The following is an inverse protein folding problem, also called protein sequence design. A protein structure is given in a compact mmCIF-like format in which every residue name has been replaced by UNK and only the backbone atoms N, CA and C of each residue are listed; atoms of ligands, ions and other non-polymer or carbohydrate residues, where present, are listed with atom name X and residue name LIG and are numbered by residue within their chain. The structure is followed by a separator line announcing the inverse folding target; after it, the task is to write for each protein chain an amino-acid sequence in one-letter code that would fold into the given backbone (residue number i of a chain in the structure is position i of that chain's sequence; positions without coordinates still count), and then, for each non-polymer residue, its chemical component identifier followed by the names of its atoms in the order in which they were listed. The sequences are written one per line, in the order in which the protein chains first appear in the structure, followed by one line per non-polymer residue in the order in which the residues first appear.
data_IF_615833376635
#
_entry.id   IF_615833376635
#
_cell.length_a   1.000
_cell.length_b   1.000
_cell.length_c   1.000
_cell.angle_alpha   90.00
_cell.angle_beta   90.00
_cell.angle_gamma   90.00
#
_symmetry.space_group_name_H-M   'P 1'
#
loop_
_entity.id
_entity.type
_entity.pdbx_description
1 polymer ?
#
# COMPACT_ATOMS: atom_id res chain seq x y z
N UNK A 1 39.84 -0.97 39.54
CA UNK A 1 39.44 -1.28 37.73
C UNK A 1 38.34 -0.49 37.84
N UNK A 2 37.80 0.22 36.83
CA UNK A 2 36.54 0.61 36.11
C UNK A 2 36.20 -0.59 35.45
N UNK A 3 34.96 -0.76 35.50
CA UNK A 3 34.62 -2.10 34.29
C UNK A 3 34.78 -1.34 32.64
N UNK A 4 35.18 -2.16 31.82
CA UNK A 4 35.00 -1.18 30.73
C UNK A 4 33.44 -0.73 29.84
N UNK A 5 33.69 -0.10 29.52
CA UNK A 5 32.11 0.29 28.99
C UNK A 5 31.19 -0.87 28.39
N UNK A 6 30.00 -1.44 27.68
CA UNK A 6 29.63 -2.77 27.17
C UNK A 6 29.88 -1.93 25.80
N UNK A 7 30.02 -2.93 24.95
CA UNK A 7 30.14 -2.75 23.54
C UNK A 7 28.77 -2.48 22.84
N UNK A 8 28.04 -2.70 23.43
CA UNK A 8 26.50 -2.00 23.03
C UNK A 8 25.67 -2.32 23.98
N UNK A 9 24.03 -1.32 23.89
CA UNK A 9 23.29 -1.32 24.66
C UNK A 9 22.49 -3.10 24.87
N UNK A 10 22.66 -3.44 24.22
CA UNK A 10 21.13 -4.62 24.02
C UNK A 10 21.96 -5.79 25.26
N UNK A 11 21.19 -6.94 25.80
CA UNK A 11 21.20 -7.43 26.91
C UNK A 11 20.98 -8.85 26.34
N UNK A 12 21.94 -10.14 26.76
CA UNK A 12 22.91 -9.63 27.34
C UNK A 12 23.76 -8.71 26.85
N UNK A 13 25.01 -7.87 28.07
CA UNK A 13 25.94 -6.64 27.38
C UNK A 13 26.95 -7.61 27.12
N UNK A 14 27.11 -9.26 27.29
CA UNK A 14 28.85 -9.43 26.80
C UNK A 14 28.69 -10.25 25.60
N UNK A 15 27.15 -10.33 24.97
CA UNK A 15 27.17 -10.91 23.57
C UNK A 15 28.08 -10.13 22.95
N UNK A 16 28.50 -10.82 21.79
CA UNK A 16 29.47 -10.26 20.54
C UNK A 16 27.95 -9.92 19.61
N UNK A 17 27.69 -8.73 18.81
CA UNK A 17 26.99 -8.02 17.93
C UNK A 17 27.45 -8.07 16.69
N UNK A 18 27.68 -9.15 15.98
CA UNK A 18 28.63 -8.65 14.81
C UNK A 18 28.46 -7.63 13.92
N UNK A 19 29.32 -6.52 13.53
CA UNK A 19 28.93 -5.27 12.83
C UNK A 19 27.83 -4.60 13.54
N UNK A 20 27.93 -4.24 14.79
CA UNK A 20 26.74 -3.55 15.94
C UNK A 20 27.01 -1.85 15.24
N UNK A 21 26.42 -1.01 14.65
CA UNK A 21 26.18 0.15 14.66
C UNK A 21 25.02 0.88 14.99
N UNK A 22 25.14 2.05 16.30
CA UNK A 22 24.13 2.78 16.86
C UNK A 22 23.25 3.40 15.95
N UNK A 23 21.62 3.08 15.86
CA UNK A 23 20.86 4.20 15.29
C UNK A 23 21.69 5.41 15.11
N UNK A 24 21.57 6.11 14.26
CA UNK A 24 21.22 7.80 13.86
C UNK A 24 20.46 8.55 14.39
N UNK A 25 19.37 8.25 14.16
CA UNK A 25 18.19 8.62 14.59
C UNK A 25 17.40 8.51 15.98
N UNK A 26 17.26 9.52 16.57
CA UNK A 26 17.00 9.43 18.00
C UNK A 26 15.28 8.77 18.46
N UNK A 27 15.30 7.85 19.27
CA UNK A 27 14.20 6.54 19.69
C UNK A 27 12.76 7.38 19.43
N UNK A 28 12.29 8.41 19.47
CA UNK A 28 11.55 8.94 19.33
C UNK A 28 11.10 9.17 18.04
N UNK A 29 11.92 9.68 17.19
CA UNK A 29 11.58 9.65 15.47
C UNK A 29 11.10 8.59 15.16
N UNK A 30 11.56 7.35 15.58
CA UNK A 30 11.61 5.67 14.78
C UNK A 30 10.01 5.30 15.28
N UNK A 31 9.72 5.76 16.72
CA UNK A 31 7.99 5.27 17.23
C UNK A 31 7.41 6.34 16.35
N UNK A 32 7.77 7.50 16.26
CA UNK A 32 6.92 8.35 14.96
C UNK A 32 6.71 7.92 14.06
N UNK A 33 7.59 7.72 13.25
CA UNK A 33 7.51 7.17 11.59
C UNK A 33 6.83 5.84 11.85
N UNK A 34 6.72 4.95 12.88
CA UNK A 34 6.28 3.49 12.58
C UNK A 34 5.22 3.97 13.11
N UNK A 35 4.45 5.00 14.30
CA UNK A 35 3.24 5.62 13.95
C UNK A 35 2.50 5.75 13.20
N UNK A 36 2.88 6.94 12.13
CA UNK A 36 2.15 7.40 11.27
C UNK A 36 2.38 6.49 9.93
N UNK A 37 3.08 5.36 9.80
CA UNK A 37 2.77 4.21 8.83
C UNK A 37 1.99 3.31 8.80
N UNK A 38 1.46 3.18 10.07
CA UNK A 38 0.59 2.51 10.67
C UNK A 38 -0.33 3.14 10.91
N UNK A 39 -0.81 3.97 11.47
CA UNK A 39 -2.12 5.27 10.80
C UNK A 39 -2.27 5.55 9.54
N UNK A 40 -1.16 6.01 8.58
CA UNK A 40 -1.75 5.64 7.41
C UNK A 40 -2.17 4.70 6.90
N UNK A 41 -1.77 3.35 6.94
CA UNK A 41 -1.93 2.46 6.55
C UNK A 41 -3.24 1.85 6.88
N UNK A 42 -3.18 1.30 7.98
CA UNK A 42 -4.67 1.25 8.90
C UNK A 42 -5.84 1.88 8.58
N UNK A 43 -5.68 3.36 8.72
CA UNK A 43 -6.47 4.43 8.66
C UNK A 43 -7.26 4.68 7.25
N UNK A 44 -6.29 4.14 6.18
CA UNK A 44 -7.01 3.96 4.79
C UNK A 44 -6.99 2.83 4.22
N UNK A 45 -7.31 1.46 4.59
CA UNK A 45 -8.25 0.20 5.10
C UNK A 45 -9.05 0.91 5.79
N UNK A 46 -9.40 1.13 6.96
CA UNK A 46 -10.75 1.34 7.61
C UNK A 46 -11.69 2.53 6.90
N UNK A 47 -10.61 3.63 5.99
CA UNK A 47 -11.85 4.38 5.02
C UNK A 47 -12.62 3.53 3.89
N UNK A 48 -11.59 2.58 3.56
CA UNK A 48 -12.41 1.97 2.49
C UNK A 48 -13.13 1.13 2.96
N UNK A 49 -13.33 0.47 3.65
CA UNK A 49 -14.19 -0.58 5.14
C UNK A 49 -15.41 0.10 4.71
N UNK A 50 -15.22 1.48 5.54
CA UNK A 50 -16.09 2.81 5.85
C UNK A 50 -17.38 3.23 5.16
N UNK A 51 -16.63 2.67 3.38
CA UNK A 51 -17.29 3.21 2.05
C UNK A 51 -18.36 1.90 1.88
N UNK A 52 -17.60 0.90 2.02
CA UNK A 52 -18.14 -0.63 1.48
C UNK A 52 -19.56 -0.62 2.30
N UNK A 53 -19.10 -0.59 3.85
CA UNK A 53 -20.59 -0.97 4.65
C UNK A 53 -21.17 0.02 4.47
N UNK A 54 -20.98 1.28 4.11
CA UNK A 54 -22.21 2.25 4.12
C UNK A 54 -22.43 3.13 2.94
N UNK A 55 -22.02 2.32 1.74
CA UNK A 55 -22.21 2.38 0.35
C UNK A 55 -23.75 3.60 0.34
N UNK A 56 -24.92 2.33 0.33
CA UNK A 56 -26.33 2.86 0.26
C UNK A 56 -26.90 4.36 1.20
N UNK A 57 -26.21 4.51 2.32
CA UNK A 57 -26.08 5.68 3.40
C UNK A 57 -25.33 7.00 3.50
N UNK A 58 -24.34 6.81 2.10
CA UNK A 58 -22.93 7.55 2.33
C UNK A 58 -23.42 9.09 2.18
N UNK A 59 -24.17 9.05 1.44
CA UNK A 59 -24.98 10.67 0.90
C UNK A 59 -25.22 11.29 2.47
N UNK A 60 -26.03 10.14 3.63
CA UNK A 60 -26.36 11.29 4.97
C UNK A 60 -25.77 10.83 6.21
N UNK A 61 -24.77 10.50 5.80
CA UNK A 61 -23.18 10.27 7.02
C UNK A 61 -23.12 11.49 7.04
N UNK A 62 -22.37 11.94 8.82
CA UNK A 62 -22.03 13.11 8.84
C UNK A 62 -20.97 12.87 10.08
N UNK A 63 -20.77 11.04 10.11
CA UNK A 63 -19.22 10.68 10.77
C UNK A 63 -18.47 11.41 9.77
N UNK A 64 -16.85 11.78 10.42
CA UNK A 64 -15.64 12.50 10.06
C UNK A 64 -15.50 11.56 8.78
N UNK A 65 -15.27 10.56 8.57
CA UNK A 65 -15.15 9.65 7.07
C UNK A 65 -16.45 9.49 6.61
N UNK A 66 -17.67 9.51 6.81
CA UNK A 66 -18.79 9.81 5.68
C UNK A 66 -18.72 11.46 5.21
N UNK A 67 -18.32 12.52 6.06
CA UNK A 67 -17.77 14.13 5.18
C UNK A 67 -16.71 13.57 4.37
N UNK A 68 -15.08 12.88 4.72
CA UNK A 68 -13.81 12.70 4.15
C UNK A 68 -14.76 12.18 1.98
N UNK A 69 -15.29 10.60 2.21
CA UNK A 69 -15.94 10.42 1.34
C UNK A 69 -17.15 11.21 0.81
N UNK A 70 -17.61 12.07 1.01
CA UNK A 70 -18.58 13.49 0.53
C UNK A 70 -17.70 13.91 -0.01
N UNK A 71 -16.39 14.84 0.30
CA UNK A 71 -15.26 15.34 -0.06
C UNK A 71 -14.54 14.77 -1.32
N UNK A 72 -14.31 13.72 -1.02
CA UNK A 72 -13.83 12.94 -1.64
C UNK A 72 -14.44 12.32 -3.22
N UNK A 73 -15.53 12.83 -2.98
CA UNK A 73 -16.68 12.72 -4.11
C UNK A 73 -17.07 13.63 -5.43
N UNK A 74 -15.99 14.54 -4.87
CA UNK A 74 -16.20 15.64 -5.58
C UNK A 74 -15.13 14.87 -6.71
N UNK A 75 -14.18 14.62 -6.54
CA UNK A 75 -13.18 14.54 -7.84
C UNK A 75 -14.17 13.13 -8.56
N UNK A 76 -14.85 12.36 -7.94
CA UNK A 76 -15.34 11.37 -8.91
C UNK A 76 -17.04 11.10 -8.00
N UNK A 77 -17.78 11.84 -8.91
CA UNK A 77 -19.59 11.45 -8.06
C UNK A 77 -19.58 9.88 -7.93
N UNK A 78 -18.97 8.98 -8.95
CA UNK A 78 -19.47 7.45 -8.49
C UNK A 78 -19.29 6.93 -6.90
N UNK A 79 -18.55 7.26 -6.28
CA UNK A 79 -18.41 6.84 -4.28
C UNK A 79 -19.95 7.38 -3.97
N UNK A 80 -21.01 8.42 -4.63
CA UNK A 80 -21.95 8.83 -3.96
C UNK A 80 -23.44 8.42 -4.90
N UNK A 81 -23.14 7.76 -6.62
CA UNK A 81 -24.37 7.44 -6.93
C UNK A 81 -24.23 6.48 -7.48
N UNK A 82 -23.66 5.55 -6.69
CA UNK A 82 -23.82 4.42 -6.39
C UNK A 82 -23.34 3.94 -7.09
N UNK A 83 -22.15 3.67 -8.29
CA UNK A 83 -21.62 2.58 -9.19
C UNK A 83 -21.00 1.61 -8.72
N UNK A 84 -21.50 0.46 -9.45
CA UNK A 84 -21.56 -0.75 -9.21
C UNK A 84 -20.18 -1.56 -9.69
N UNK A 85 -18.85 -0.70 -10.24
CA UNK A 85 -17.85 -0.91 -10.62
C UNK A 85 -17.16 -0.30 -9.31
N UNK A 86 -17.24 0.71 -9.15
CA UNK A 86 -16.58 1.06 -7.16
C UNK A 86 -16.74 0.64 -6.23
N UNK A 87 -18.06 0.13 -6.27
CA UNK A 87 -18.33 -0.96 -5.17
C UNK A 87 -17.84 -2.09 -5.11
N UNK A 88 -17.68 -2.73 -6.39
CA UNK A 88 -17.12 -4.02 -6.54
C UNK A 88 -15.53 -4.14 -6.18
N UNK A 89 -14.88 -2.78 -6.84
CA UNK A 89 -13.15 -2.72 -6.78
C UNK A 89 -12.58 -2.70 -5.46
N UNK A 90 -13.77 -1.56 -4.33
CA UNK A 90 -13.19 -1.17 -2.98
C UNK A 90 -13.98 -2.18 -2.06
N UNK A 91 -14.43 -3.15 -2.40
CA UNK A 91 -15.47 -4.36 -1.89
C UNK A 91 -13.79 -5.26 -2.23
N UNK A 92 -13.23 -5.24 -3.09
CA UNK A 92 -11.81 -6.40 -2.97
C UNK A 92 -11.11 -5.74 -2.47
N UNK A 93 -11.22 -4.78 -2.57
CA UNK A 93 -9.85 -3.77 -2.05
C UNK A 93 -9.57 -3.72 -0.46
N UNK A 94 -10.56 -3.92 0.20
CA UNK A 94 -11.23 -3.98 1.57
C UNK A 94 -10.69 -5.45 1.86
N UNK A 95 -11.50 -6.06 1.36
CA UNK A 95 -11.09 -8.22 1.67
C UNK A 95 -10.34 -8.50 1.46
N UNK A 96 -9.93 -8.51 0.40
CA UNK A 96 -8.89 -9.03 -0.08
C UNK A 96 -7.47 -8.42 0.12
N UNK A 97 -7.19 -7.33 -0.71
CA UNK A 97 -6.04 -6.59 -1.08
C UNK A 97 -5.30 -6.41 0.36
N UNK A 98 -6.31 -5.65 1.52
CA UNK A 98 -5.83 -4.67 2.59
C UNK A 98 -5.31 -6.24 3.48
N UNK A 99 -6.21 -7.21 3.69
CA UNK A 99 -5.49 -8.28 4.39
C UNK A 99 -4.51 -8.72 3.65
N UNK A 100 -4.10 -8.89 2.78
CA UNK A 100 -2.92 -9.36 2.34
C UNK A 100 -1.34 -8.89 1.92
N UNK A 101 -2.05 -7.45 2.35
CA UNK A 101 -0.80 -6.30 2.23
C UNK A 101 -0.27 -6.60 3.78
N UNK A 102 -1.23 -6.76 5.03
CA UNK A 102 -0.58 -7.02 6.18
C UNK A 102 0.09 -8.26 5.96
N UNK A 103 -0.51 -9.42 5.25
CA UNK A 103 0.09 -11.02 5.60
C UNK A 103 1.39 -10.52 4.69
N UNK A 104 1.46 -9.60 3.60
CA UNK A 104 2.78 -9.73 2.87
C UNK A 104 3.94 -8.90 4.26
N UNK A 105 3.11 -7.60 4.48
CA UNK A 105 3.95 -7.38 5.50
C UNK A 105 4.64 -7.94 6.90
N UNK A 106 3.20 -8.86 7.04
CA UNK A 106 4.66 -10.24 8.49
C UNK A 106 5.40 -11.22 7.45
N UNK A 107 5.13 -11.56 6.25
CA UNK A 107 6.10 -12.47 5.72
C UNK A 107 7.63 -11.71 5.18
N UNK A 108 7.49 -10.30 5.00
CA UNK A 108 8.63 -9.30 5.14
C UNK A 108 9.73 -9.56 6.36
N UNK A 109 8.71 -9.45 7.69
CA UNK A 109 9.15 -9.25 8.82
C UNK A 109 9.76 -11.14 9.25
N UNK A 110 9.18 -12.18 8.74
CA UNK A 110 9.58 -13.34 8.77
C UNK A 110 10.53 -13.60 7.66
N UNK A 111 10.93 -12.97 6.91
CA UNK A 111 12.16 -13.16 5.18
C UNK A 111 11.14 -14.16 4.96
N UNK A 112 10.06 -14.65 4.57
CA UNK A 112 9.75 -16.02 4.13
C UNK A 112 9.85 -16.13 2.76
N UNK A 113 10.16 -16.85 2.20
CA UNK A 113 10.46 -16.84 0.69
C UNK A 113 8.81 -16.38 -0.32
N UNK A 114 7.76 -16.45 0.03
CA UNK A 114 6.70 -16.08 0.08
C UNK A 114 6.09 -14.77 -0.61
N UNK A 115 7.31 -13.93 0.58
CA UNK A 115 7.26 -12.37 0.61
C UNK A 115 6.75 -11.69 -1.09
N UNK A 116 7.84 -12.20 -2.10
CA UNK A 116 8.19 -11.54 -3.33
C UNK A 116 7.05 -12.13 -4.07
N UNK A 117 6.74 -13.58 -4.25
CA UNK A 117 5.20 -13.68 -5.05
C UNK A 117 4.12 -12.90 -4.29
N UNK A 118 3.79 -12.45 -3.12
CA UNK A 118 2.49 -12.31 -2.46
C UNK A 118 2.59 -10.51 -2.76
N UNK A 119 3.63 -10.03 -2.59
CA UNK A 119 3.35 -8.84 -2.52
C UNK A 119 3.94 -8.40 -4.33
N UNK A 120 3.94 -9.29 -5.43
CA UNK A 120 3.66 -9.08 -6.71
C UNK A 120 1.70 -8.98 -6.64
N UNK A 121 1.62 -10.20 -6.47
CA UNK A 121 0.12 -9.89 -6.53
C UNK A 121 -0.67 -9.30 -5.78
N UNK A 122 -0.02 -8.82 -4.67
CA UNK A 122 -0.84 -7.57 -4.12
C UNK A 122 -0.99 -6.61 -5.19
N UNK A 123 0.39 -6.06 -5.28
CA UNK A 123 1.07 -5.01 -5.97
C UNK A 123 0.10 -4.96 -7.51
N UNK A 124 0.13 -5.62 -8.00
CA UNK A 124 -0.64 -6.03 -9.78
C UNK A 124 -2.17 -5.55 -9.22
N UNK A 125 -2.62 -6.26 -8.12
CA UNK A 125 -4.28 -6.04 -7.68
C UNK A 125 -4.64 -4.35 -7.60
N UNK A 126 -3.75 -4.04 -7.26
CA UNK A 126 -4.23 -2.61 -6.81
C UNK A 126 -3.71 -1.42 -8.24
N UNK A 127 -2.77 -1.81 -8.82
CA UNK A 127 -2.43 -0.81 -9.94
C UNK A 127 -3.56 -1.74 -10.71
N UNK A 128 -4.18 -2.62 -11.29
CA UNK A 128 -4.86 -3.25 -12.04
C UNK A 128 -6.34 -2.20 -11.87
N UNK A 129 -6.73 -2.49 -10.01
CA UNK A 129 -7.92 -1.49 -9.59
C UNK A 129 -7.77 -0.09 -10.28
N UNK A 130 -6.98 0.60 -9.64
CA UNK A 130 -6.42 1.83 -10.37
C UNK A 130 -6.95 1.99 -11.91
N UNK A 131 -6.50 1.44 -12.81
CA UNK A 131 -6.50 1.89 -14.28
C UNK A 131 -7.58 1.01 -14.31
N UNK A 132 -8.53 0.46 -14.11
CA UNK A 132 -9.82 0.37 -14.55
C UNK A 132 -10.94 1.46 -13.61
N UNK A 133 -9.90 1.62 -12.29
CA UNK A 133 -10.95 2.98 -12.07
C UNK A 133 -10.83 3.83 -12.90
N UNK A 134 -9.83 4.49 -13.20
CA UNK A 134 -9.54 5.83 -14.81
C UNK A 134 -10.14 5.00 -16.11
N UNK A 135 -9.84 3.95 -16.25
CA UNK A 135 -10.30 3.50 -17.53
C UNK A 135 -11.93 3.75 -17.70
N UNK A 136 -12.34 2.86 -16.65
CA UNK A 136 -14.00 3.76 -16.51
C UNK A 136 -14.55 5.01 -16.56
N UNK A 137 -13.85 6.25 -16.01
CA UNK A 137 -13.98 7.53 -15.92
C UNK A 137 -13.87 7.90 -17.10
N UNK A 138 -13.22 7.28 -17.68
CA UNK A 138 -12.72 8.12 -19.01
C UNK A 138 -13.66 7.56 -20.09
N UNK A 139 -13.74 6.17 -20.13
CA UNK A 139 -15.13 5.29 -20.80
C UNK A 139 -15.96 6.57 -20.95
N UNK A 140 -16.92 6.77 -19.87
CA UNK A 140 -17.81 7.23 -19.65
C UNK A 140 -17.92 8.70 -20.21
N UNK A 141 -16.73 9.41 -20.00
CA UNK A 141 -16.36 10.98 -20.20
C UNK A 141 -16.52 10.97 -21.71
N UNK A 142 -15.46 10.16 -22.53
CA UNK A 142 -15.40 10.00 -24.01
C UNK A 142 -16.77 9.07 -24.91
N UNK A 143 -17.48 8.06 -24.22
CA UNK A 143 -18.56 7.46 -25.07
C UNK A 143 -20.02 7.95 -24.47
N UNK A 144 -19.86 8.37 -23.08
CA UNK A 144 -21.27 8.77 -22.49
C UNK A 144 -21.56 10.30 -22.66
N UNK A 145 -20.17 11.10 -22.52
CA UNK A 145 -20.30 12.61 -22.11
C UNK A 145 -20.90 12.50 -20.87
N UNK A 146 -20.18 11.94 -20.38
CA UNK A 146 -20.58 11.77 -18.61
C UNK A 146 -19.44 12.63 -17.76
N UNK A 147 -19.26 13.48 -17.28
CA UNK A 147 -18.17 13.63 -16.15
C UNK A 147 -18.06 13.41 -15.20
N UNK A 148 -17.78 12.43 -14.16
CA UNK A 148 -18.03 12.40 -12.81
C UNK A 148 -17.04 13.35 -11.81
N UNK A 149 -16.23 14.12 -12.40
CA UNK A 149 -15.18 14.99 -11.56
C UNK A 149 -15.46 16.25 -11.71
N UNK A 150 -15.70 17.01 -10.62
CA UNK A 150 -15.94 18.41 -10.62
C UNK A 150 -14.53 19.46 -11.55
N UNK A 151 -15.08 20.37 -12.13
CA UNK A 151 -14.51 20.95 -13.20
C UNK A 151 -13.09 21.92 -13.10
N UNK A 152 -13.14 22.17 -11.85
CA UNK A 152 -12.02 23.03 -11.65
C UNK A 152 -10.60 21.54 -11.71
N UNK A 153 -9.63 22.61 -11.53
CA UNK A 153 -8.47 21.61 -11.54
C UNK A 153 -8.08 21.16 -10.25
N UNK A 154 -8.28 21.58 -8.99
CA UNK A 154 -8.02 21.08 -8.10
C UNK A 154 -8.28 19.17 -7.71
N UNK A 155 -9.95 19.29 -7.71
CA UNK A 155 -10.54 18.30 -7.91
C UNK A 155 -10.05 17.04 -8.94
N UNK A 156 -9.83 17.64 -9.94
CA UNK A 156 -8.86 16.48 -10.77
C UNK A 156 -7.67 16.53 -10.89
N UNK A 157 -6.61 17.40 -10.78
CA UNK A 157 -5.51 16.93 -10.16
C UNK A 157 -4.53 16.52 -9.15
N UNK A 158 -5.12 17.47 -7.83
CA UNK A 158 -4.97 16.87 -6.47
C UNK A 158 -5.89 15.62 -6.12
N UNK A 159 -6.90 15.39 -6.06
CA UNK A 159 -7.49 14.58 -5.87
C UNK A 159 -7.79 13.63 -6.68
N UNK A 160 -8.12 13.59 -7.92
CA UNK A 160 -8.94 12.04 -8.89
C UNK A 160 -6.90 11.44 -9.40
N UNK A 161 -6.62 12.47 -9.61
CA UNK A 161 -4.87 11.94 -10.08
C UNK A 161 -4.23 11.79 -9.01
N UNK A 162 -3.78 13.18 -8.37
CA UNK A 162 -2.74 12.89 -7.13
C UNK A 162 -3.18 12.33 -5.88
N UNK A 163 -4.55 11.93 -5.13
CA UNK A 163 -4.33 10.89 -4.20
C UNK A 163 -4.71 9.15 -4.77
N UNK A 164 -4.95 9.54 -6.10
CA UNK A 164 -4.97 8.02 -6.18
C UNK A 164 -3.35 7.18 -6.85
N UNK A 165 -2.45 8.45 -7.46
CA UNK A 165 -1.06 7.68 -7.49
C UNK A 165 -0.08 6.82 -7.01
N UNK A 166 -0.28 7.35 -5.59
CA UNK A 166 0.38 5.97 -4.51
C UNK A 166 -0.22 4.96 -4.93
N UNK A 167 -1.13 4.54 -5.45
CA UNK A 167 -1.43 3.62 -5.61
C UNK A 167 -1.09 2.70 -6.72
N UNK A 168 -0.39 3.54 -7.60
CA UNK A 168 -0.23 2.95 -9.33
C UNK A 168 1.14 2.95 -8.54
N UNK A 169 1.85 4.24 -8.43
CA UNK A 169 3.89 4.21 -8.34
C UNK A 169 4.07 3.40 -6.97
N UNK A 170 3.85 3.21 -5.75
CA UNK A 170 4.24 2.73 -4.96
C UNK A 170 4.37 1.02 -5.71
N UNK A 171 3.08 0.74 -5.68
CA UNK A 171 2.79 -1.28 -6.24
C UNK A 171 3.73 -1.32 -7.48
N UNK A 172 3.60 0.14 -8.82
CA UNK A 172 4.69 -0.56 -9.64
C UNK A 172 6.31 -0.31 -8.94
N UNK A 173 6.63 0.09 -7.84
CA UNK A 173 8.11 -0.02 -7.82
C UNK A 173 8.37 -1.33 -6.91
N UNK A 174 7.05 -1.42 -5.89
CA UNK A 174 7.57 -3.15 -4.83
C UNK A 174 7.27 -4.27 -6.10
N UNK A 175 6.65 -3.91 -7.06
CA UNK A 175 6.60 -5.32 -8.10
C UNK A 175 8.10 -5.19 -9.03
N UNK A 176 8.53 -3.81 -9.45
CA UNK A 176 9.69 -4.22 -9.87
C UNK A 176 11.09 -4.72 -9.24
N UNK A 177 10.66 -4.13 -7.97
CA UNK A 177 11.76 -4.75 -6.80
C UNK A 177 11.75 -6.31 -6.74
N UNK A 178 10.37 -6.67 -6.59
CA UNK A 178 10.57 -8.53 -5.96
C UNK A 178 10.54 -9.03 -7.46
N UNK A 179 10.12 -8.28 -8.67
CA UNK A 179 10.39 -9.26 -10.20
C UNK A 179 11.94 -9.60 -10.23
N UNK A 180 12.76 -8.25 -9.77
CA UNK A 180 14.75 -7.89 -10.03
C UNK A 180 14.82 -9.05 -9.57
N UNK A 181 14.64 -9.03 -7.71
CA UNK A 181 15.15 -9.86 -6.70
C UNK A 181 14.48 -11.54 -7.55
N UNK A 182 13.46 -11.60 -7.86
CA UNK A 182 13.14 -13.14 -8.03
C UNK A 182 14.34 -13.77 -9.47
N UNK A 183 14.46 -12.55 -10.68
CA UNK A 183 15.10 -12.68 -11.48
C UNK A 183 16.54 -13.14 -11.41
N UNK A 184 17.31 -12.57 -10.08
CA UNK A 184 18.18 -12.75 -9.36
C UNK A 184 18.68 -13.77 -8.53
N UNK A 185 18.04 -14.49 -8.39
CA UNK A 185 17.71 -15.30 -7.24
C UNK A 185 17.81 -17.18 -8.02
N UNK A 186 16.93 -16.67 -9.30
CA UNK A 186 16.90 -17.54 -10.43
C UNK A 186 18.18 -17.63 -11.42
N UNK A 187 19.00 -16.87 -11.55
CA UNK A 187 20.37 -16.71 -11.82
C UNK A 187 20.95 -17.55 -11.42
N UNK A 188 21.11 -17.18 -10.26
CA UNK A 188 22.11 -18.05 -9.24
C UNK A 188 21.71 -18.95 -8.70
N UNK A 189 20.87 -19.15 -8.45
CA UNK A 189 20.92 -20.75 -8.89
C UNK A 189 20.81 -22.04 -10.06
N UNK A 190 20.90 -21.28 -11.18
CA UNK A 190 21.22 -22.25 -12.37
C UNK A 190 22.99 -22.04 -12.64
N UNK A 191 23.27 -21.15 -11.65
CA UNK A 191 24.95 -21.02 -11.82
C UNK A 191 25.49 -21.89 -10.60
N UNK A 192 24.83 -22.25 -10.26
CA UNK A 192 25.28 -23.17 -9.02
C UNK A 192 24.74 -25.18 -9.12
N UNK A 193 23.50 -25.20 -9.61
CA UNK A 193 22.87 -26.36 -10.43
C UNK A 193 24.26 -26.05 -11.76
N UNK A 194 24.45 -25.49 -12.62
CA UNK A 194 25.65 -26.02 -13.70
C UNK A 194 26.98 -26.18 -12.73
N UNK A 195 26.97 -25.53 -11.88
CA UNK A 195 28.53 -26.27 -11.49
C UNK A 195 28.58 -27.42 -10.38
N UNK A 196 27.43 -27.91 -10.12
CA UNK A 196 27.74 -28.95 -9.83
C UNK A 196 27.51 -30.24 -10.71
N UNK A 197 27.24 -30.21 -11.83
CA UNK A 197 27.50 -30.78 -13.27
C UNK A 197 29.09 -31.13 -13.83
N UNK A 198 30.05 -30.52 -13.41
CA UNK A 198 31.12 -30.74 -13.74
C UNK A 198 32.36 -31.15 -12.59
#
# INVERSE_FOLDING_TARGET
MSPSPPLHPYYPLEAEITGYVANDRHFLALIQIFAFVCLVGLGATYAVCYYVYNFKTLASRQTLFGQLWKEYSHSDSRYLTQDPFVLCMETITALVWGPLSLLTAYLILTSHPLRHPLQIIVSLGHMYGDILYYGTSFFDHHVANISHCRPEPFYFYVYFVGMNAPWILIPAALMWRSMSYIGKAVSRLRELEGKKKI
#
